data_IF_833159658839
#
_entry.id   IF_833159658839
#
_cell.length_a   1.000
_cell.length_b   1.000
_cell.length_c   1.000
_cell.angle_alpha   90.00
_cell.angle_beta   90.00
_cell.angle_gamma   90.00
#
_symmetry.space_group_name_H-M   'P 1'
#
loop_
_entity.id
_entity.type
_entity.pdbx_description
1 polymer ?
#
# COMPACT_ATOMS: atom_id res chain seq x y z
N UNK A 1 24.44 0.33 28.51
CA UNK A 1 25.02 -1.36 28.27
C UNK A 1 24.32 -2.17 28.39
N UNK A 2 22.24 -1.85 27.89
CA UNK A 2 21.72 -2.41 27.84
C UNK A 2 21.53 -3.99 27.98
N UNK A 3 22.18 -4.80 26.99
CA UNK A 3 22.39 -5.93 27.03
C UNK A 3 23.70 -6.98 28.20
N UNK A 4 24.01 -5.95 28.51
CA UNK A 4 25.02 -6.36 29.61
C UNK A 4 24.79 -5.99 30.65
N UNK A 5 23.39 -5.18 31.18
CA UNK A 5 23.08 -5.64 32.15
C UNK A 5 21.89 -6.81 32.71
N UNK A 6 21.22 -6.73 31.45
CA UNK A 6 20.35 -8.04 31.67
C UNK A 6 20.82 -9.18 31.50
N UNK A 7 22.01 -9.35 30.34
CA UNK A 7 22.35 -10.34 29.91
C UNK A 7 23.64 -11.27 30.77
N UNK A 8 24.21 -10.39 31.21
CA UNK A 8 25.57 -10.50 32.48
C UNK A 8 26.78 -10.46 31.72
N UNK A 9 26.72 -10.09 30.22
CA UNK A 9 27.91 -10.44 29.48
C UNK A 9 27.68 -9.24 28.47
N UNK A 10 28.97 -8.49 27.74
CA UNK A 10 28.87 -7.32 27.24
C UNK A 10 28.93 -8.58 25.74
N UNK A 11 28.10 -7.75 25.03
CA UNK A 11 28.17 -8.09 23.51
C UNK A 11 28.96 -7.35 22.31
N UNK A 12 29.80 -7.60 21.72
CA UNK A 12 30.78 -7.02 20.74
C UNK A 12 29.50 -6.45 19.66
N UNK A 13 29.34 -5.40 19.24
CA UNK A 13 28.52 -4.84 17.88
C UNK A 13 28.82 -5.40 16.64
N UNK A 14 30.27 -6.23 16.55
CA UNK A 14 30.18 -7.57 16.00
C UNK A 14 29.47 -8.43 16.25
N UNK A 15 29.80 -9.33 16.92
CA UNK A 15 28.82 -10.25 17.63
C UNK A 15 27.36 -10.23 17.78
N UNK A 16 26.41 -8.92 17.69
CA UNK A 16 25.09 -9.08 17.49
C UNK A 16 24.68 -8.89 15.92
N UNK A 17 26.12 -8.54 15.01
CA UNK A 17 25.71 -8.26 13.72
C UNK A 17 25.40 -10.25 13.22
N UNK A 18 26.46 -10.66 13.30
CA UNK A 18 26.70 -12.00 13.61
C UNK A 18 25.47 -12.73 13.62
N UNK A 19 25.08 -12.64 14.96
CA UNK A 19 23.72 -13.61 15.42
C UNK A 19 22.45 -13.10 14.70
N UNK A 20 22.25 -12.04 13.84
CA UNK A 20 21.59 -11.14 13.05
C UNK A 20 21.64 -11.73 11.60
N UNK A 21 22.84 -12.63 11.17
CA UNK A 21 23.22 -13.24 10.37
C UNK A 21 22.46 -14.52 9.98
N UNK A 22 21.65 -15.03 11.21
CA UNK A 22 21.35 -15.99 10.74
C UNK A 22 19.63 -15.51 10.39
N UNK A 23 19.28 -14.27 10.54
CA UNK A 23 18.19 -13.73 9.65
C UNK A 23 18.23 -13.50 8.53
N UNK A 24 19.27 -13.76 7.88
CA UNK A 24 19.04 -13.68 6.32
C UNK A 24 18.49 -14.67 5.62
N UNK A 25 18.62 -16.02 6.20
CA UNK A 25 18.21 -17.42 5.72
C UNK A 25 16.94 -17.05 5.80
N UNK A 26 16.21 -16.75 6.87
CA UNK A 26 14.65 -16.61 7.86
C UNK A 26 13.84 -15.34 6.61
N UNK A 27 14.86 -13.95 6.30
CA UNK A 27 14.46 -13.13 5.39
C UNK A 27 14.14 -14.01 3.82
N UNK A 28 15.67 -14.25 3.47
CA UNK A 28 14.94 -15.23 2.04
C UNK A 28 13.53 -15.89 2.15
N UNK A 29 13.47 -17.03 2.87
CA UNK A 29 12.39 -18.24 3.18
C UNK A 29 11.06 -17.34 3.26
N UNK A 30 10.95 -16.07 3.95
CA UNK A 30 9.80 -15.25 3.90
C UNK A 30 9.59 -14.43 2.79
N UNK A 31 10.61 -14.29 1.96
CA UNK A 31 10.12 -13.14 0.81
C UNK A 31 9.69 -14.25 -0.15
N UNK A 32 10.13 -15.72 -0.39
CA UNK A 32 9.74 -16.49 -1.23
C UNK A 32 8.65 -17.24 -0.75
N UNK A 33 8.02 -17.30 0.29
CA UNK A 33 7.02 -17.57 1.03
C UNK A 33 6.05 -18.00 0.32
N UNK A 34 5.15 -19.27 -0.15
CA UNK A 34 3.89 -18.99 -0.84
C UNK A 34 2.23 -18.30 -0.32
N UNK A 35 1.89 -17.26 -1.40
CA UNK A 35 1.24 -16.39 -1.00
C UNK A 35 0.04 -17.10 -0.89
N UNK A 36 -1.46 -16.21 -0.58
CA UNK A 36 -2.79 -16.68 -0.73
C UNK A 36 -3.06 -16.43 -2.11
N UNK A 37 -3.75 -17.07 -2.54
CA UNK A 37 -4.51 -17.05 -3.92
C UNK A 37 -5.15 -15.94 -3.91
N UNK A 38 -6.00 -15.12 -3.31
CA UNK A 38 -6.96 -14.18 -3.38
C UNK A 38 -6.53 -12.91 -2.26
N UNK A 39 -6.57 -12.23 -2.50
CA UNK A 39 -6.55 -10.47 -1.90
C UNK A 39 -8.01 -9.88 -2.31
N UNK A 40 -8.58 -9.14 -1.61
CA UNK A 40 -9.46 -8.48 -1.64
C UNK A 40 -8.79 -6.77 -2.11
N UNK A 41 -7.71 -7.07 -1.11
CA UNK A 41 -7.32 -5.31 -1.80
C UNK A 41 -5.50 -5.36 -1.84
N UNK A 42 -5.04 -5.03 -2.62
CA UNK A 42 -3.59 -4.63 -2.32
C UNK A 42 -3.39 -3.08 -2.39
N UNK A 43 -2.48 -2.79 -1.59
CA UNK A 43 -1.83 -1.47 -0.94
C UNK A 43 -0.66 -1.47 -1.45
N UNK A 44 -0.09 -0.66 -2.46
CA UNK A 44 0.92 -0.48 -2.83
C UNK A 44 1.55 1.65 -2.14
N UNK A 45 2.81 0.80 -2.01
CA UNK A 45 4.23 2.41 -1.54
C UNK A 45 5.67 2.26 -1.70
N UNK A 46 5.61 3.43 -2.04
CA UNK A 46 7.50 3.39 -2.09
C UNK A 46 8.15 4.67 -1.15
N UNK A 47 8.71 4.14 -0.27
CA UNK A 47 9.09 5.33 0.66
C UNK A 47 11.13 5.18 0.83
N UNK A 48 11.49 6.74 0.21
CA UNK A 48 12.99 6.84 0.36
C UNK A 48 13.53 6.54 1.47
N UNK A 49 14.86 6.12 1.99
CA UNK A 49 15.25 6.22 2.58
C UNK A 49 17.06 6.29 2.66
N UNK A 50 17.55 6.19 3.38
CA UNK A 50 19.05 7.28 3.63
C UNK A 50 19.93 5.73 3.68
N UNK A 51 20.36 5.58 2.42
CA UNK A 51 21.79 4.19 2.70
C UNK A 51 23.15 4.50 2.53
N UNK A 52 23.90 4.36 2.88
CA UNK A 52 25.21 4.24 2.96
C UNK A 52 25.78 3.46 1.70
N UNK A 53 26.41 3.41 0.83
CA UNK A 53 27.03 2.12 0.02
C UNK A 53 28.41 3.65 0.10
N UNK A 54 28.94 3.29 -1.09
CA UNK A 54 30.23 4.51 -0.94
C UNK A 54 29.73 5.88 -0.66
N UNK A 55 28.63 6.35 -0.97
CA UNK A 55 28.07 7.85 -0.94
C UNK A 55 26.45 7.35 -0.15
N UNK A 56 26.10 8.70 0.27
CA UNK A 56 24.86 8.51 1.23
C UNK A 56 23.56 9.14 0.03
N UNK A 57 23.37 7.76 -0.32
CA UNK A 57 21.90 8.26 -1.08
C UNK A 57 20.81 7.31 -0.78
N UNK A 58 19.65 8.27 -1.18
CA UNK A 58 18.53 8.28 -0.74
C UNK A 58 17.98 7.22 -2.04
N UNK A 59 17.78 5.69 -1.73
CA UNK A 59 17.27 4.71 -2.36
C UNK A 59 15.62 4.63 -1.41
N UNK A 60 15.18 4.00 -2.77
CA UNK A 60 13.03 3.54 -2.50
C UNK A 60 12.89 2.03 -1.93
N UNK A 61 12.53 1.79 -1.10
CA UNK A 61 11.77 0.76 -0.41
C UNK A 61 10.22 0.77 -0.62
N UNK A 62 10.32 -0.18 -1.84
CA UNK A 62 8.70 -0.80 -2.03
C UNK A 62 7.95 -1.49 -1.12
N UNK A 63 6.80 -1.21 -0.63
CA UNK A 63 6.14 -2.49 -0.14
C UNK A 63 4.90 -2.45 -0.57
N UNK A 64 4.45 -3.87 0.06
CA UNK A 64 3.56 -4.65 -0.73
C UNK A 64 1.94 -4.54 0.36
N UNK A 65 0.89 -4.48 0.66
CA UNK A 65 0.11 -5.09 1.99
C UNK A 65 -1.12 -5.33 1.21
N UNK A 66 -1.14 -6.63 1.40
CA UNK A 66 -2.48 -7.31 0.94
C UNK A 66 -3.70 -7.50 2.28
N UNK A 67 -5.25 -7.92 1.50
CA UNK A 67 -5.92 -7.91 2.98
C UNK A 67 -6.77 -9.31 1.96
N UNK A 68 -7.12 -10.32 2.72
CA UNK A 68 -8.00 -10.95 2.29
C UNK A 68 -9.36 -10.73 2.42
N UNK A 69 -10.21 -11.43 1.56
CA UNK A 69 -12.09 -11.23 1.86
C UNK A 69 -12.47 -11.45 3.32
N UNK A 70 -11.62 -12.15 3.57
CA UNK A 70 -11.80 -11.78 5.68
C UNK A 70 -12.03 -10.81 6.18
N UNK A 71 -10.38 -10.13 5.42
CA UNK A 71 -10.26 -8.77 6.21
C UNK A 71 -8.68 -8.93 6.84
N UNK A 72 -8.12 -9.90 6.76
CA UNK A 72 -6.87 -9.96 7.35
C UNK A 72 -5.57 -9.53 6.17
N UNK A 73 -5.13 -8.59 7.20
CA UNK A 73 -3.92 -8.12 6.47
C UNK A 73 -2.97 -8.57 6.56
N UNK A 74 -1.88 -8.47 5.70
CA UNK A 74 -0.14 -8.74 6.16
C UNK A 74 0.23 -7.78 5.02
N UNK A 75 1.91 -8.04 4.86
CA UNK A 75 2.93 -7.09 4.23
C UNK A 75 3.63 -8.63 3.69
N UNK A 76 3.21 -8.20 2.09
CA UNK A 76 3.14 -9.27 1.07
C UNK A 76 4.74 -9.53 0.76
N UNK A 77 5.35 -8.33 0.76
CA UNK A 77 6.77 -8.32 0.15
C UNK A 77 7.37 -6.79 0.64
N UNK A 78 8.73 -6.81 0.35
CA UNK A 78 9.51 -5.08 0.20
C UNK A 78 10.68 -5.74 -0.64
N UNK A 79 10.93 -4.48 -1.44
CA UNK A 79 11.75 -4.55 -1.99
C UNK A 79 12.97 -3.35 -1.80
N UNK A 80 14.23 -3.35 -1.39
CA UNK A 80 15.01 -2.46 -1.32
C UNK A 80 16.37 -2.26 -2.70
N UNK A 81 16.31 -1.55 -3.09
CA UNK A 81 17.09 -0.63 -4.52
C UNK A 81 16.39 0.02 -5.66
N UNK A 82 17.51 1.11 -5.82
CA UNK A 82 17.00 2.00 -6.96
C UNK A 82 16.17 3.34 -6.93
N UNK A 83 15.61 3.42 -7.91
CA UNK A 83 14.69 4.38 -7.97
C UNK A 83 13.64 4.22 -8.50
N UNK A 84 12.03 4.77 -7.98
CA UNK A 84 10.87 4.66 -7.80
C UNK A 84 10.21 4.64 -9.61
N UNK A 85 9.63 3.73 -10.20
CA UNK A 85 10.01 3.41 -11.22
C UNK A 85 8.60 2.14 -12.03
N UNK A 86 7.86 2.16 -13.41
CA UNK A 86 7.01 1.64 -13.48
C UNK A 86 7.75 -0.25 -13.61
N UNK A 87 8.65 0.04 -14.11
CA UNK A 87 9.56 -1.48 -14.24
C UNK A 87 9.90 -2.19 -12.60
N UNK A 88 10.11 -0.96 -12.29
CA UNK A 88 10.43 -1.70 -10.45
C UNK A 88 9.43 -2.11 -10.01
N UNK A 89 7.59 -1.37 -9.85
CA UNK A 89 7.02 -2.18 -9.62
C UNK A 89 5.99 -3.21 -10.57
N UNK A 90 6.94 -3.62 -11.60
CA UNK A 90 6.55 -4.72 -12.43
C UNK A 90 6.88 -6.01 -12.46
N UNK A 91 7.83 -5.94 -11.57
CA UNK A 91 9.09 -6.59 -10.80
C UNK A 91 8.52 -7.01 -9.62
N UNK A 92 8.22 -6.20 -8.92
CA UNK A 92 7.72 -6.00 -7.55
C UNK A 92 6.04 -7.05 -7.82
N UNK A 93 5.12 -6.71 -9.02
CA UNK A 93 4.20 -7.39 -8.64
C UNK A 93 4.24 -8.65 -8.93
N UNK A 94 5.55 -8.81 -9.92
CA UNK A 94 5.37 -10.20 -10.92
C UNK A 94 5.46 -11.14 -10.13
N UNK A 95 6.52 -10.43 -8.94
CA UNK A 95 7.19 -11.50 -7.81
C UNK A 95 5.75 -11.71 -6.70
N UNK A 96 5.00 -10.38 -6.56
CA UNK A 96 3.81 -11.00 -5.86
C UNK A 96 2.47 -11.80 -6.60
N UNK A 97 2.83 -11.78 -7.67
CA UNK A 97 2.23 -13.17 -8.49
C UNK A 97 2.45 -14.17 -8.33
N UNK A 98 3.98 -14.29 -8.71
CA UNK A 98 4.46 -15.46 -8.79
C UNK A 98 4.42 -16.59 -7.36
N UNK A 99 4.54 -15.41 -6.47
CA UNK A 99 4.41 -16.42 -4.59
C UNK A 99 3.14 -16.79 -4.90
N UNK A 100 2.05 -16.72 -5.54
CA UNK A 100 0.38 -17.04 -5.61
C UNK A 100 -0.80 -16.15 -5.46
N UNK A 101 0.06 -14.74 -5.53
CA UNK A 101 -1.34 -13.77 -5.38
C UNK A 101 -1.85 -13.26 -6.93
N UNK A 102 -2.74 -14.27 -7.66
CA UNK A 102 -3.00 -14.52 -8.79
C UNK A 102 -4.86 -13.74 -8.85
N UNK A 103 -5.39 -13.76 -8.00
CA UNK A 103 -6.78 -13.31 -8.06
C UNK A 103 -6.75 -11.88 -6.55
N UNK A 104 -7.04 -10.52 -7.43
CA UNK A 104 -7.03 -9.32 -6.56
C UNK A 104 -8.20 -8.18 -7.18
N UNK A 105 -8.92 -8.18 -5.85
CA UNK A 105 -9.91 -7.32 -6.71
C UNK A 105 -9.76 -5.80 -6.81
N UNK A 106 -8.75 -5.63 -5.60
CA UNK A 106 -8.64 -3.71 -5.38
C UNK A 106 -7.05 -3.67 -5.70
N UNK A 107 -6.38 -2.64 -6.57
CA UNK A 107 -4.72 -2.12 -6.31
C UNK A 107 -5.28 -1.19 -5.64
N UNK A 108 -4.69 -0.43 -4.68
CA UNK A 108 -4.49 1.21 -4.18
C UNK A 108 -3.20 1.65 -3.77
N UNK A 109 -3.20 2.44 -4.67
CA UNK A 109 -2.02 3.68 -4.45
C UNK A 109 -1.65 4.93 -4.87
N UNK A 110 -0.61 6.10 -4.13
CA UNK A 110 -0.60 6.68 -4.89
C UNK A 110 -0.34 7.02 -6.44
N UNK A 111 -0.84 8.24 -7.11
CA UNK A 111 -0.70 8.86 -7.93
C UNK A 111 0.67 8.60 -8.98
N UNK A 112 1.46 7.83 -8.59
CA UNK A 112 2.74 7.47 -9.76
C UNK A 112 2.81 7.22 -10.90
N UNK A 113 3.38 7.63 -11.62
CA UNK A 113 3.41 7.38 -13.35
C UNK A 113 3.87 5.96 -13.12
N UNK A 114 2.77 5.44 -14.29
CA UNK A 114 3.50 3.55 -14.78
C UNK A 114 3.06 2.65 -13.80
N UNK A 115 2.36 3.03 -12.93
CA UNK A 115 2.00 1.90 -11.68
C UNK A 115 0.56 1.59 -11.66
N UNK A 116 -0.08 2.14 -12.77
CA UNK A 116 -1.70 1.70 -12.58
C UNK A 116 -1.45 1.05 -14.05
N UNK A 117 -0.55 1.36 -14.91
CA UNK A 117 0.22 0.40 -16.32
C UNK A 117 0.58 -1.08 -15.62
N UNK A 118 1.45 -1.04 -15.09
CA UNK A 118 1.87 -2.61 -14.48
C UNK A 118 0.73 -2.75 -13.61
N UNK A 119 0.03 -2.42 -12.72
CA UNK A 119 -0.96 -2.77 -11.76
C UNK A 119 -2.04 -3.95 -13.28
N UNK A 120 -2.01 -3.16 -13.93
CA UNK A 120 -3.11 -3.55 -15.01
C UNK A 120 -2.52 -4.78 -16.34
N UNK A 121 -1.21 -4.46 -15.81
CA UNK A 121 -0.10 -5.63 -16.84
C UNK A 121 -0.32 -7.04 -16.22
N UNK A 122 -0.48 -6.78 -15.28
CA UNK A 122 -0.07 -8.29 -13.98
C UNK A 122 -1.45 -8.73 -13.55
N UNK A 123 -2.08 -7.51 -13.22
CA UNK A 123 -3.95 -7.89 -12.63
C UNK A 123 -4.61 -7.40 -13.51
N UNK A 124 -5.00 -7.79 -14.85
CA UNK A 124 -5.94 -7.52 -15.72
C UNK A 124 -7.36 -7.41 -15.29
N UNK A 125 -7.61 -7.81 -14.62
CA UNK A 125 -9.37 -8.03 -13.75
C UNK A 125 -9.01 -7.14 -12.54
N UNK A 126 -8.11 -6.75 -12.26
CA UNK A 126 -8.28 -5.94 -10.87
C UNK A 126 -8.97 -4.29 -11.16
N UNK A 127 -9.49 -3.65 -9.94
CA UNK A 127 -9.59 -2.50 -10.05
C UNK A 127 -8.41 -2.02 -9.63
N UNK A 128 -8.58 -0.35 -10.03
CA UNK A 128 -7.45 0.55 -9.59
C UNK A 128 -7.86 1.72 -9.32
N UNK A 129 -7.38 2.10 -8.14
CA UNK A 129 -7.36 3.28 -7.23
C UNK A 129 -6.36 4.16 -7.07
N UNK A 130 -6.45 5.05 -6.89
CA UNK A 130 -5.56 6.33 -6.43
C UNK A 130 -5.88 6.86 -5.00
N UNK A 131 -5.74 6.76 -4.53
CA UNK A 131 -5.78 7.03 -3.03
C UNK A 131 -6.21 8.96 -2.80
N UNK A 132 -7.44 8.70 -2.44
CA UNK A 132 -8.01 10.48 -2.27
C UNK A 132 -7.64 11.10 -1.33
N UNK A 133 -6.69 10.48 0.17
CA UNK A 133 -6.21 11.46 0.67
C UNK A 133 -4.99 12.37 0.26
N UNK A 134 -4.38 11.61 -0.84
CA UNK A 134 -2.87 12.07 -1.45
C UNK A 134 -3.75 12.86 -2.12
N UNK A 135 -4.38 13.08 -3.28
CA UNK A 135 -4.89 13.73 -4.05
C UNK A 135 -5.42 15.37 -4.00
N UNK A 136 -6.30 15.05 -2.05
CA UNK A 136 -6.26 16.32 -1.44
C UNK A 136 -5.40 17.08 -0.69
N UNK A 137 -4.12 16.31 -0.37
CA UNK A 137 -2.76 16.85 -0.14
C UNK A 137 -2.28 17.78 -0.84
N UNK A 138 -2.07 17.07 -2.57
CA UNK A 138 -1.71 17.44 -3.41
C UNK A 138 -2.19 18.55 -3.39
N UNK A 139 -3.47 18.33 -4.21
CA UNK A 139 -4.29 20.11 -4.52
C UNK A 139 -4.63 20.81 -3.37
N UNK A 140 -4.33 20.19 -1.95
CA UNK A 140 -4.22 21.49 -1.08
C UNK A 140 -2.79 22.72 -0.97
N UNK A 141 -1.84 21.33 -1.64
CA UNK A 141 0.01 22.59 -1.72
C UNK A 141 -0.59 23.63 -2.90
N UNK A 142 -1.34 23.06 -3.95
CA UNK A 142 -1.78 24.37 -4.88
C UNK A 142 -2.42 25.57 -4.93
N UNK A 143 -2.97 25.51 -3.95
CA UNK A 143 -3.72 26.64 -3.91
C UNK A 143 -3.91 27.75 -2.50
N UNK A 144 -3.91 28.80 -2.75
CA UNK A 144 -3.78 29.88 -1.65
C UNK A 144 -4.64 29.52 -0.41
N UNK A 145 -3.45 29.85 0.63
CA UNK A 145 -4.02 29.31 2.32
C UNK A 145 -5.71 29.72 2.15
N UNK A 146 -6.07 30.92 1.97
CA UNK A 146 -7.42 31.71 1.90
C UNK A 146 -8.28 30.50 1.91
N UNK A 147 -8.58 29.79 0.71
CA UNK A 147 -9.48 28.96 0.10
C UNK A 147 -8.94 27.35 0.62
N UNK A 148 -8.05 26.95 0.84
CA UNK A 148 -7.87 25.55 1.44
C UNK A 148 -8.83 25.18 2.41
N UNK A 149 -9.67 25.97 2.88
CA UNK A 149 -10.62 25.01 3.76
C UNK A 149 -12.57 25.13 3.11
N UNK A 150 -12.48 25.87 1.95
CA UNK A 150 -13.39 26.02 1.78
C UNK A 150 -13.10 24.60 0.58
N UNK A 151 -12.02 24.59 -0.22
CA UNK A 151 -11.72 23.49 -1.18
C UNK A 151 -11.85 21.94 -0.32
N UNK A 152 -11.42 22.38 0.64
CA UNK A 152 -11.22 20.74 1.21
C UNK A 152 -12.57 20.40 1.60
N UNK A 153 -13.44 20.81 1.87
CA UNK A 153 -14.81 20.60 2.02
C UNK A 153 -15.73 20.36 0.57
N UNK A 154 -15.30 21.21 -0.65
CA UNK A 154 -16.07 20.76 -1.55
C UNK A 154 -15.32 19.08 -1.97
N UNK A 155 -14.28 18.96 -1.61
CA UNK A 155 -13.89 17.72 -2.62
C UNK A 155 -14.00 16.66 -0.98
N UNK A 156 -14.40 16.65 0.14
CA UNK A 156 -14.48 16.00 1.03
C UNK A 156 -16.35 15.09 0.69
N UNK A 157 -17.30 16.44 0.26
CA UNK A 157 -18.34 16.18 -0.56
C UNK A 157 -18.24 14.84 -1.69
N UNK A 158 -17.22 14.68 -2.49
CA UNK A 158 -16.83 14.05 -3.45
C UNK A 158 -16.61 12.59 -3.13
N UNK A 159 -16.05 12.13 -2.66
CA UNK A 159 -15.59 10.76 -1.74
C UNK A 159 -16.16 10.43 -0.57
N UNK A 160 -17.26 11.46 0.24
CA UNK A 160 -17.96 11.01 0.76
C UNK A 160 -19.92 10.58 0.67
N UNK A 161 -19.83 10.74 -0.38
CA UNK A 161 -20.84 10.11 -2.07
C UNK A 161 -21.11 8.84 -1.44
N UNK A 162 -22.34 8.25 -1.06
CA UNK A 162 -23.02 7.13 -1.38
C UNK A 162 -23.03 6.22 -2.67
N UNK A 163 -23.22 6.82 -3.11
CA UNK A 163 -22.94 6.67 -4.68
C UNK A 163 -22.53 7.19 -5.85
N UNK A 164 -21.76 6.58 -7.20
CA UNK A 164 -20.99 7.06 -8.22
C UNK A 164 -21.78 8.67 -8.25
N UNK A 165 -22.96 8.50 -8.57
CA UNK A 165 -24.30 9.34 -9.47
C UNK A 165 -23.71 10.41 -8.72
N UNK A 166 -23.54 10.37 -7.29
CA UNK A 166 -23.95 11.26 -6.35
C UNK A 166 -22.74 12.22 -6.37
N UNK A 167 -21.37 11.51 -6.34
CA UNK A 167 -20.32 11.82 -6.54
C UNK A 167 -20.02 12.53 -7.78
N UNK A 168 -20.30 12.03 -9.05
CA UNK A 168 -20.50 12.89 -10.47
C UNK A 168 -21.25 14.29 -10.00
N UNK A 169 -22.20 14.18 -9.41
CA UNK A 169 -22.97 15.95 -9.40
C UNK A 169 -21.57 16.54 -8.07
N UNK A 170 -21.98 15.95 -7.13
CA UNK A 170 -20.42 16.59 -6.04
C UNK A 170 -19.12 17.32 -7.04
N UNK A 171 -18.80 16.43 -7.87
CA UNK A 171 -17.54 16.65 -8.68
C UNK A 171 -18.00 17.99 -10.09
N UNK A 172 -19.15 17.91 -10.55
CA UNK A 172 -20.04 19.23 -11.28
C UNK A 172 -19.88 20.17 -10.55
N UNK A 173 -20.45 20.56 -9.13
CA UNK A 173 -20.55 21.48 -8.35
C UNK A 173 -18.94 21.83 -7.96
N UNK A 174 -18.12 21.17 -7.77
CA UNK A 174 -16.98 21.60 -7.24
C UNK A 174 -15.94 21.98 -8.54
N UNK A 175 -16.33 21.83 -9.75
CA UNK A 175 -15.58 22.15 -10.95
C UNK A 175 -16.54 23.58 -11.35
N UNK A 176 -17.75 23.93 -11.33
CA UNK A 176 -18.31 24.98 -11.10
C UNK A 176 -17.89 26.13 -10.43
N UNK A 177 -17.61 25.73 -9.38
CA UNK A 177 -17.17 26.58 -8.05
C UNK A 177 -15.56 27.06 -8.41
N UNK A 178 -14.83 25.90 -9.04
CA UNK A 178 -13.27 26.64 -8.59
C UNK A 178 -12.77 26.30 -10.30
N UNK A 179 -12.98 25.86 -11.08
CA UNK A 179 -12.86 26.10 -12.24
C UNK A 179 -12.10 27.73 -12.97
N UNK A 180 -12.91 28.44 -12.69
CA UNK A 180 -12.29 29.69 -12.82
C UNK A 180 -11.24 30.31 -12.31
N UNK A 181 -10.86 30.05 -10.78
CA UNK A 181 -9.82 30.09 -10.27
C UNK A 181 -9.02 29.15 -10.07
N UNK A 182 -9.07 28.17 -10.23
CA UNK A 182 -7.85 27.13 -10.31
C UNK A 182 -8.35 26.02 -11.90
N UNK A 183 -8.45 26.45 -12.81
CA UNK A 183 -8.64 25.66 -14.08
C UNK A 183 -8.06 24.38 -14.25
N UNK A 184 -6.56 24.18 -13.27
CA UNK A 184 -5.77 22.99 -13.47
C UNK A 184 -6.00 22.03 -12.49
N UNK A 185 -6.52 22.27 -11.15
CA UNK A 185 -7.38 21.86 -10.02
C UNK A 185 -8.61 21.06 -10.76
N UNK A 186 -9.48 21.94 -11.20
CA UNK A 186 -10.81 20.95 -12.11
C UNK A 186 -10.44 20.14 -12.90
N UNK A 187 -9.66 20.47 -13.70
CA UNK A 187 -9.22 19.57 -14.50
C UNK A 187 -8.52 18.14 -13.82
N UNK A 188 -8.30 17.81 -13.14
CA UNK A 188 -6.95 17.34 -12.28
C UNK A 188 -7.84 16.56 -11.74
N UNK A 189 -8.84 17.06 -11.25
CA UNK A 189 -9.79 16.00 -10.44
C UNK A 189 -10.99 15.46 -11.24
N UNK A 190 -11.41 15.97 -12.70
CA UNK A 190 -12.04 15.50 -13.72
C UNK A 190 -11.55 14.25 -14.07
N UNK A 191 -10.29 14.15 -14.65
CA UNK A 191 -9.32 13.40 -15.34
C UNK A 191 -9.20 12.21 -14.62
N UNK A 192 -9.15 12.34 -13.13
CA UNK A 192 -8.70 10.91 -11.62
C UNK A 192 -10.12 10.94 -11.30
N UNK A 193 -11.38 11.21 -11.81
CA UNK A 193 -12.95 10.87 -10.89
C UNK A 193 -12.88 9.45 -11.23
N UNK A 194 -12.74 8.46 -11.84
CA UNK A 194 -12.92 7.18 -11.73
C UNK A 194 -12.29 6.28 -11.11
N UNK A 195 -10.31 6.71 -11.33
CA UNK A 195 -10.27 6.30 -10.62
C UNK A 195 -10.06 6.58 -8.86
N UNK A 196 -10.20 7.74 -8.71
CA UNK A 196 -10.59 8.09 -7.32
C UNK A 196 -11.48 7.76 -6.63
N UNK A 197 -12.98 7.34 -7.20
CA UNK A 197 -14.42 7.08 -7.05
C UNK A 197 -14.32 5.51 -6.81
N UNK A 198 -13.20 4.46 -7.47
CA UNK A 198 -13.33 3.31 -7.60
C UNK A 198 -14.25 2.51 -6.41
N UNK A 199 -13.88 2.84 -5.19
CA UNK A 199 -13.98 2.14 -4.14
C UNK A 199 -15.81 2.58 -3.44
N UNK A 200 -16.40 3.14 -4.43
CA UNK A 200 -17.82 3.06 -4.39
C UNK A 200 -18.76 2.47 -5.13
N UNK A 201 -17.36 1.41 -6.27
CA UNK A 201 -18.24 -0.06 -6.28
C UNK A 201 -18.03 -1.52 -5.39
N UNK A 202 -16.86 -1.13 -4.12
CA UNK A 202 -17.55 -1.87 -2.92
C UNK A 202 -18.20 -1.70 -1.85
N UNK A 203 -18.45 -2.58 -0.84
CA UNK A 203 -19.07 -2.83 -0.28
C UNK A 203 -19.25 -1.65 1.20
N UNK A 204 -20.31 -0.91 0.99
CA UNK A 204 -20.20 0.40 2.21
C UNK A 204 -19.21 0.24 3.42
N UNK A 205 -19.28 -1.09 4.23
CA UNK A 205 -18.96 -1.02 5.39
C UNK A 205 -17.34 -0.98 5.48
N UNK A 206 -16.74 -1.40 4.29
CA UNK A 206 -14.83 -1.32 3.91
C UNK A 206 -14.54 -0.18 3.49
N UNK A 207 -15.58 0.95 2.46
CA UNK A 207 -15.36 2.21 2.25
C UNK A 207 -13.88 3.04 2.65
N UNK A 208 -14.32 3.30 4.05
CA UNK A 208 -13.69 4.20 4.83
C UNK A 208 -12.11 3.70 5.15
N UNK A 209 -11.69 1.91 4.84
CA UNK A 209 -10.55 1.80 5.16
C UNK A 209 -10.04 1.78 3.38
N UNK A 210 -10.71 1.74 2.65
CA UNK A 210 -10.34 1.15 0.88
C UNK A 210 -10.00 2.73 0.74
N UNK A 211 -10.52 3.93 0.54
CA UNK A 211 -10.48 4.95 -0.28
C UNK A 211 -9.01 5.79 0.62
N UNK A 212 -7.98 5.33 0.95
CA UNK A 212 -7.33 6.28 1.47
C UNK A 212 -5.66 4.77 1.89
N UNK A 213 -4.31 5.19 1.48
CA UNK A 213 -3.51 4.18 1.34
C UNK A 213 -3.28 4.94 3.00
N UNK A 214 -3.62 5.20 3.98
CA UNK A 214 -2.90 5.36 5.60
C UNK A 214 -2.34 3.98 6.13
N UNK A 215 -2.82 2.78 5.45
CA UNK A 215 -2.62 1.79 6.69
C UNK A 215 -1.16 1.09 6.05
N UNK A 216 -0.73 1.44 4.84
CA UNK A 216 0.55 1.20 4.40
C UNK A 216 1.84 2.77 4.57
N UNK A 217 0.65 3.65 4.49
CA UNK A 217 1.39 4.60 5.39
C UNK A 217 2.05 4.48 6.80
N UNK A 218 1.30 4.15 7.57
CA UNK A 218 1.39 4.03 9.05
C UNK A 218 2.66 2.88 9.02
N UNK A 219 2.47 2.10 8.31
CA UNK A 219 3.30 1.06 8.44
C UNK A 219 4.94 1.24 8.22
N UNK A 220 4.85 2.39 6.64
CA UNK A 220 5.69 3.11 6.36
C UNK A 220 6.72 4.06 7.42
N UNK A 221 5.74 4.68 7.87
CA UNK A 221 6.25 5.56 9.41
C UNK A 221 6.96 4.65 10.41
N UNK A 222 6.53 3.47 10.55
CA UNK A 222 7.01 2.75 11.39
C UNK A 222 8.70 2.33 10.95
N UNK A 223 8.87 1.87 9.87
CA UNK A 223 9.87 1.27 9.62
C UNK A 223 10.82 2.95 9.26
N UNK A 224 10.36 3.87 8.91
CA UNK A 224 11.36 4.78 9.19
C UNK A 224 11.31 5.63 10.78
N UNK A 225 10.64 5.22 11.38
CA UNK A 225 10.99 5.76 12.88
C UNK A 225 12.11 4.61 13.50
N UNK A 226 12.03 3.07 13.28
CA UNK A 226 13.36 2.35 13.22
C UNK A 226 14.80 2.54 13.15
N UNK A 227 14.40 2.55 11.47
CA UNK A 227 15.73 3.22 11.12
C UNK A 227 16.27 4.51 11.28
N UNK A 228 15.27 5.54 11.59
CA UNK A 228 15.97 6.74 11.73
C UNK A 228 16.94 6.61 13.08
N UNK A 229 16.48 5.91 13.88
CA UNK A 229 17.91 6.10 15.22
C UNK A 229 19.30 5.32 15.06
N UNK A 230 18.95 4.40 13.83
CA UNK A 230 20.30 3.44 13.15
C UNK A 230 21.27 4.26 12.33
N UNK A 231 21.31 5.89 12.07
CA UNK A 231 21.74 6.75 11.16
C UNK A 231 22.23 5.90 10.19
N UNK A 232 22.85 6.28 9.07
CA UNK A 232 23.22 5.51 7.94
C UNK A 232 22.96 4.31 7.71
N UNK A 233 22.69 2.86 7.27
CA UNK A 233 22.60 1.71 7.57
C UNK A 233 23.89 1.50 6.56
N UNK A 234 24.63 0.57 6.25
CA UNK A 234 26.03 0.28 6.00
C UNK A 234 25.94 -0.19 4.71
N UNK A 235 24.65 -0.85 4.28
CA UNK A 235 24.61 -1.94 3.21
C UNK A 235 22.62 -2.31 2.97
N UNK A 236 22.28 -3.09 2.36
CA UNK A 236 20.79 -3.21 1.76
C UNK A 236 20.44 -4.16 2.55
N UNK A 237 21.77 -5.07 2.66
CA UNK A 237 21.23 -6.51 3.67
C UNK A 237 20.66 -6.08 5.37
N UNK A 238 21.12 -5.03 5.74
CA UNK A 238 21.12 -4.29 6.77
C UNK A 238 19.94 -3.85 6.66
N UNK A 239 19.11 -2.48 6.15
CA UNK A 239 17.94 -2.37 5.89
C UNK A 239 17.28 -3.48 5.85
N UNK A 240 17.01 -4.39 5.32
CA UNK A 240 16.63 -5.92 4.75
C UNK A 240 15.84 -6.52 6.19
N UNK A 241 17.02 -6.51 7.00
CA UNK A 241 16.85 -7.33 8.58
C UNK A 241 16.09 -6.18 9.00
N UNK A 242 16.18 -5.13 9.42
CA UNK A 242 15.38 -4.01 9.89
C UNK A 242 13.99 -4.09 9.21
N UNK A 243 13.92 -4.06 8.08
CA UNK A 243 12.55 -4.50 7.63
C UNK A 243 11.56 -5.09 7.88
N UNK A 244 12.44 -6.57 7.76
CA UNK A 244 11.70 -7.87 7.94
C UNK A 244 11.44 -7.57 9.66
N UNK A 245 12.35 -7.82 10.46
CA UNK A 245 11.98 -7.90 11.73
C UNK A 245 10.47 -7.40 12.31
N UNK A 246 10.74 -6.22 11.47
CA UNK A 246 9.34 -5.20 11.81
C UNK A 246 7.92 -5.89 11.09
N UNK A 247 8.14 -6.42 9.65
CA UNK A 247 6.85 -6.60 9.17
C UNK A 247 6.97 -8.26 9.76
N UNK A 248 7.47 -8.92 10.12
CA UNK A 248 7.52 -10.11 11.09
C UNK A 248 6.44 -9.62 12.31
N UNK A 249 6.62 -9.08 13.08
CA UNK A 249 6.30 -8.21 14.26
C UNK A 249 4.83 -7.42 13.93
N UNK A 250 4.81 -7.00 12.56
CA UNK A 250 3.70 -6.59 12.23
C UNK A 250 2.41 -7.35 12.02
N UNK A 251 3.12 -8.66 10.57
CA UNK A 251 2.00 -9.79 10.47
C UNK A 251 1.66 -10.74 11.71
N UNK A 252 2.37 -10.93 12.67
CA UNK A 252 2.35 -11.81 13.93
C UNK A 252 1.19 -11.02 14.90
N UNK A 253 1.35 -9.89 14.48
CA UNK A 253 0.43 -8.84 15.74
C UNK A 253 -0.91 -8.42 14.58
N UNK A 254 -0.85 -8.69 13.38
CA UNK A 254 -1.94 -8.92 12.34
C UNK A 254 -2.98 -9.68 12.30
N UNK A 255 -2.24 -11.21 11.90
CA UNK A 255 -2.63 -12.55 12.12
C UNK A 255 -4.07 -12.79 13.21
N UNK A 256 -4.11 -11.55 14.00
CA UNK A 256 -5.81 -12.79 14.69
C UNK A 256 -6.53 -11.36 14.77
N UNK A 257 -6.54 -10.30 14.42
CA UNK A 257 -7.05 -8.47 13.53
C UNK A 257 -7.65 -8.56 12.41
N UNK A 258 -8.91 -8.34 12.14
CA UNK A 258 -9.44 -8.29 11.21
C UNK A 258 -9.82 -6.53 10.93
N UNK A 259 -10.11 -6.18 9.42
CA UNK A 259 -9.96 -4.71 8.93
C UNK A 259 -11.70 -4.12 9.61
N UNK A 260 -11.69 -3.16 10.15
CA UNK A 260 -13.07 -2.58 10.22
C UNK A 260 -13.83 -2.61 8.77
N UNK A 261 -15.17 -3.22 8.96
CA UNK A 261 -16.44 -3.52 8.19
C UNK A 261 -16.05 -4.65 7.14
N UNK A 262 -14.88 -5.53 7.36
CA UNK A 262 -14.22 -6.80 5.98
C UNK A 262 -15.39 -7.81 6.50
N UNK A 263 -15.88 -7.70 8.01
CA UNK A 263 -16.40 -8.77 8.39
C UNK A 263 -17.72 -9.07 8.04
N UNK A 264 -18.20 -7.90 7.54
CA UNK A 264 -19.82 -7.66 7.35
C UNK A 264 -19.40 -7.49 5.49
N UNK A 265 -18.57 -7.07 4.93
CA UNK A 265 -18.23 -7.23 3.47
C UNK A 265 -17.79 -8.68 3.01
N UNK A 266 -17.55 -9.73 4.09
CA UNK A 266 -16.94 -11.03 3.39
C UNK A 266 -18.02 -11.73 2.90
N UNK A 267 -19.03 -11.86 2.75
CA UNK A 267 -20.05 -12.44 1.54
C UNK A 267 -20.27 -11.56 0.38
N UNK A 268 -20.19 -10.25 0.59
CA UNK A 268 -19.89 -9.66 -1.16
C UNK A 268 -18.92 -9.61 -1.93
N UNK A 269 -17.78 -9.47 -0.97
CA UNK A 269 -16.42 -9.67 -1.37
C UNK A 269 -16.18 -11.39 -2.01
N UNK A 270 -16.72 -12.09 -1.61
CA UNK A 270 -16.91 -13.60 -2.20
C UNK A 270 -17.62 -13.79 -3.44
N UNK A 271 -18.72 -12.91 -3.56
CA UNK A 271 -19.48 -13.04 -4.82
C UNK A 271 -18.76 -12.30 -5.72
N UNK A 272 -18.02 -11.01 -5.76
CA UNK A 272 -17.38 -10.15 -6.45
C UNK A 272 -16.11 -11.00 -7.01
N UNK A 273 -15.31 -11.66 -6.15
CA UNK A 273 -14.70 -12.59 -6.50
C UNK A 273 -14.98 -13.74 -7.65
N UNK A 274 -16.05 -14.88 -7.27
CA UNK A 274 -16.55 -15.63 -7.92
C UNK A 274 -17.19 -15.08 -9.05
N UNK A 275 -17.92 -14.07 -9.54
CA UNK A 275 -18.34 -13.15 -10.68
C UNK A 275 -16.57 -12.89 -11.49
N UNK A 276 -15.90 -12.48 -10.90
CA UNK A 276 -14.73 -11.97 -11.43
C UNK A 276 -13.66 -13.07 -12.22
N UNK A 277 -13.74 -13.98 -11.20
CA UNK A 277 -12.55 -15.00 -11.86
C UNK A 277 -13.08 -16.64 -11.63
N UNK A 278 -14.30 -16.72 -10.99
CA UNK A 278 -14.84 -18.29 -10.79
C UNK A 278 -14.47 -18.87 -9.75
N UNK A 279 -15.92 -19.26 -9.41
CA UNK A 279 -15.81 -20.20 -8.49
C UNK A 279 -14.38 -21.19 -8.40
N UNK A 280 -13.81 -21.69 -6.82
CA UNK A 280 -12.64 -22.29 -6.62
C UNK A 280 -12.95 -23.71 -7.02
N UNK A 281 -13.91 -24.56 -6.93
CA UNK A 281 -14.80 -25.61 -7.28
C UNK A 281 -14.31 -25.92 -8.66
N UNK A 282 -14.49 -25.06 -9.72
CA UNK A 282 -14.06 -25.38 -11.20
C UNK A 282 -12.61 -25.66 -11.21
N UNK A 283 -11.85 -24.99 -10.50
CA UNK A 283 -10.44 -25.24 -11.00
C UNK A 283 -9.78 -26.48 -10.60
N UNK A 284 -10.10 -27.25 -9.44
CA UNK A 284 -9.42 -28.39 -9.24
C UNK A 284 -9.48 -29.85 -9.95
N UNK A 285 -11.03 -29.35 -10.65
CA UNK A 285 -11.32 -30.85 -11.79
C UNK A 285 -10.72 -30.67 -12.90
N UNK A 286 -9.89 -29.98 -13.57
CA UNK A 286 -9.27 -29.78 -14.51
C UNK A 286 -7.86 -29.44 -14.32
N UNK A 287 -7.45 -30.16 -13.35
CA UNK A 287 -6.06 -30.25 -13.58
C UNK A 287 -5.68 -31.65 -12.73
#
# INVERSE_FOLDING_TARGET
NFLEHILGHAYAPGTISNITDVVIEDIRAWQERPLQKRYAVLYLDGTYLKLRRDDVANEVVYVVIGVTEDGYREILGFYVGGQESSLGWEEVLSDIYRRGCEEVLLGIFDGLPGLEEAMKAIYPKADVQRCVVHKVRNTLNKVRKKDRSAISEDMKAIYRSNSKEEAEKQLDAFCDTWQKKYPKIAKSWREDFYVLTTFLNYPSSIRPMIYTTNIIERTMKEFKKRLKTMNSLPSEEAVEKVIYMISDECNTKWSTRRLRGFKEASPELHTMFEERYGSQTETEEKR
#
